data_IF_466458128115
#
_entry.id   IF_466458128115
#
_cell.length_a   1.000
_cell.length_b   1.000
_cell.length_c   1.000
_cell.angle_alpha   90.00
_cell.angle_beta   90.00
_cell.angle_gamma   90.00
#
_symmetry.space_group_name_H-M   'P 1'
#
loop_
_entity.id
_entity.type
_entity.pdbx_description
1 polymer ?
#
# COMPACT_ATOMS: atom_id res chain seq x y z
N UNK A 1 23.96 -25.56 -8.56
CA UNK A 1 24.64 -24.82 -8.47
C UNK A 1 25.19 -24.75 -6.78
N UNK A 2 26.51 -24.86 -6.83
CA UNK A 2 27.23 -25.22 -5.54
C UNK A 2 26.87 -23.99 -4.92
N UNK A 3 26.26 -23.65 -3.17
CA UNK A 3 25.75 -22.56 -2.82
C UNK A 3 27.35 -21.99 -2.31
N UNK A 4 28.13 -20.80 -2.64
CA UNK A 4 28.28 -20.03 -2.56
C UNK A 4 28.88 -19.84 -1.42
N UNK A 5 29.60 -20.04 -0.35
CA UNK A 5 30.13 -19.18 1.03
C UNK A 5 30.63 -17.89 0.56
N UNK A 6 30.10 -17.30 0.85
CA UNK A 6 29.97 -15.44 0.84
C UNK A 6 31.01 -15.13 2.09
N UNK A 7 30.87 -15.82 3.35
CA UNK A 7 31.78 -15.73 4.75
C UNK A 7 33.29 -16.13 4.49
N UNK A 8 33.38 -17.20 3.58
CA UNK A 8 34.89 -17.36 3.18
C UNK A 8 35.21 -16.76 1.99
N UNK A 9 34.53 -15.90 1.35
CA UNK A 9 35.52 -15.78 0.13
C UNK A 9 35.90 -13.77 1.20
N UNK A 10 34.39 -13.68 1.91
CA UNK A 10 34.92 -12.12 2.49
C UNK A 10 36.44 -12.52 3.20
N UNK A 11 36.51 -13.44 3.92
CA UNK A 11 37.94 -13.13 4.74
C UNK A 11 38.64 -13.59 3.79
N UNK A 12 38.85 -14.63 3.05
CA UNK A 12 40.29 -14.43 1.55
C UNK A 12 40.14 -13.05 1.55
N UNK A 13 39.15 -12.30 0.48
CA UNK A 13 39.75 -10.78 0.09
C UNK A 13 39.77 -10.03 1.31
N UNK A 14 39.86 -9.63 2.18
CA UNK A 14 40.11 -8.96 3.20
C UNK A 14 41.08 -9.27 3.79
N UNK A 15 41.99 -10.39 3.59
CA UNK A 15 42.93 -10.81 4.64
C UNK A 15 44.76 -9.60 4.38
N UNK A 16 44.48 -9.32 3.11
CA UNK A 16 45.69 -8.25 2.87
C UNK A 16 45.56 -7.01 3.29
N UNK A 17 44.20 -6.51 3.99
CA UNK A 17 44.01 -5.28 4.53
C UNK A 17 44.24 -5.12 6.00
N UNK A 18 44.50 -3.78 6.19
CA UNK A 18 45.19 -2.52 7.79
C UNK A 18 44.10 -3.58 8.58
N UNK A 19 44.10 -4.07 9.94
CA UNK A 19 42.91 -4.09 10.95
C UNK A 19 42.38 -2.57 11.31
N UNK A 20 42.67 -1.45 10.79
CA UNK A 20 41.59 -0.97 10.57
C UNK A 20 40.67 -0.75 9.91
N UNK A 21 41.37 -1.18 8.53
CA UNK A 21 40.01 -1.23 7.40
C UNK A 21 39.15 -2.31 7.43
N UNK A 22 39.83 -3.46 7.75
CA UNK A 22 38.83 -4.69 8.18
C UNK A 22 38.15 -4.02 9.44
N UNK A 23 38.14 -3.32 10.55
CA UNK A 23 37.21 -3.68 11.42
C UNK A 23 36.04 -2.76 10.92
N UNK A 24 36.54 -1.14 10.03
CA UNK A 24 35.42 -0.78 9.45
C UNK A 24 34.61 -1.46 9.01
N UNK A 25 35.12 -2.41 7.85
CA UNK A 25 34.08 -3.43 6.69
C UNK A 25 33.49 -4.19 7.55
N UNK A 26 34.09 -4.83 8.75
CA UNK A 26 32.76 -5.69 9.96
C UNK A 26 31.76 -4.91 10.34
N UNK A 27 32.10 -3.63 10.25
CA UNK A 27 31.12 -2.84 10.98
C UNK A 27 29.87 -2.42 10.49
N UNK A 28 30.22 -1.72 8.87
CA UNK A 28 29.77 -1.31 7.86
C UNK A 28 29.10 -1.88 7.52
N UNK A 29 29.31 -3.20 7.16
CA UNK A 29 28.50 -3.95 7.05
C UNK A 29 27.44 -5.24 7.73
N UNK A 30 28.27 -5.09 8.84
CA UNK A 30 27.20 -6.16 9.84
C UNK A 30 27.82 -7.19 10.08
N UNK A 31 28.76 -7.29 9.89
CA UNK A 31 29.73 -8.84 9.92
C UNK A 31 29.66 -9.03 10.97
N UNK A 32 30.35 -8.14 12.14
CA UNK A 32 30.68 -7.60 13.48
C UNK A 32 29.39 -8.20 14.10
N UNK A 33 28.26 -7.74 13.74
CA UNK A 33 27.10 -7.58 14.56
C UNK A 33 26.78 -9.79 14.36
N UNK A 34 26.77 -9.95 13.01
CA UNK A 34 26.47 -11.16 12.56
C UNK A 34 27.60 -12.21 13.62
N UNK A 35 28.88 -12.20 13.59
CA UNK A 35 29.81 -12.59 14.16
C UNK A 35 29.10 -12.86 16.19
N UNK A 36 28.45 -11.83 16.94
CA UNK A 36 27.69 -11.85 18.23
C UNK A 36 26.69 -12.77 17.95
N UNK A 37 25.55 -12.21 17.28
CA UNK A 37 24.28 -12.58 17.37
C UNK A 37 24.46 -14.18 16.57
N UNK A 38 24.98 -14.65 15.75
CA UNK A 38 24.77 -15.88 14.51
C UNK A 38 24.05 -15.55 13.78
N UNK A 39 22.96 -14.68 13.56
CA UNK A 39 22.12 -14.89 12.55
C UNK A 39 21.34 -13.71 12.33
N UNK A 40 21.04 -13.23 11.33
CA UNK A 40 19.50 -12.00 11.23
C UNK A 40 18.61 -12.53 11.18
N UNK A 41 17.65 -12.42 11.49
CA UNK A 41 16.56 -12.89 11.83
C UNK A 41 15.76 -12.87 10.22
N UNK A 42 14.84 -13.67 9.83
CA UNK A 42 13.70 -13.77 8.48
C UNK A 42 13.39 -11.83 8.52
N UNK A 43 12.86 -11.37 7.32
CA UNK A 43 12.92 -10.11 7.20
C UNK A 43 13.10 -9.01 7.50
N UNK A 44 14.36 -9.07 8.63
CA UNK A 44 15.07 -8.31 8.85
C UNK A 44 16.40 -7.41 8.11
N UNK A 45 16.42 -6.19 8.23
CA UNK A 45 17.76 -5.71 7.40
C UNK A 45 18.65 -6.30 8.67
N UNK A 46 20.19 -5.91 7.49
CA UNK A 46 21.03 -5.82 8.32
C UNK A 46 21.72 -4.43 9.44
N UNK A 47 22.24 -5.38 10.79
CA UNK A 47 22.23 -4.05 11.50
C UNK A 47 23.56 -3.31 11.36
N UNK A 48 23.76 -2.14 10.42
CA UNK A 48 25.24 -1.68 10.22
C UNK A 48 25.52 -0.55 11.05
N UNK A 49 26.66 0.26 11.18
CA UNK A 49 27.21 1.12 11.69
C UNK A 49 27.49 2.00 10.51
N UNK A 50 26.53 4.02 11.13
CA UNK A 50 26.88 4.51 9.97
C UNK A 50 28.32 5.19 9.53
N UNK A 51 29.16 5.74 8.95
CA UNK A 51 30.37 6.36 8.34
C UNK A 51 30.96 7.34 10.14
N UNK A 52 29.47 8.38 10.42
CA UNK A 52 29.62 9.33 11.36
C UNK A 52 30.06 8.45 12.86
N UNK A 53 29.25 6.80 13.48
CA UNK A 53 29.24 6.63 14.16
C UNK A 53 30.81 5.71 14.32
N UNK A 54 30.60 5.35 13.48
CA UNK A 54 32.50 4.67 13.18
C UNK A 54 33.25 5.71 12.83
N UNK A 55 33.46 7.16 12.79
CA UNK A 55 34.46 7.94 12.81
C UNK A 55 34.44 8.47 14.28
N UNK A 56 33.16 8.83 14.66
CA UNK A 56 33.48 9.10 16.32
C UNK A 56 34.37 8.04 17.54
N UNK A 57 33.54 6.50 17.26
CA UNK A 57 34.49 5.83 18.00
C UNK A 57 35.84 5.51 17.57
N UNK A 58 36.26 6.01 16.75
CA UNK A 58 37.70 6.01 15.92
C UNK A 58 38.29 6.99 16.14
N UNK A 59 37.87 8.29 16.46
CA UNK A 59 38.55 9.53 16.52
C UNK A 59 38.84 9.86 15.18
N UNK A 60 38.00 9.30 14.50
CA UNK A 60 38.57 10.60 13.28
C UNK A 60 37.18 10.65 12.52
N UNK A 61 37.37 12.06 11.61
CA UNK A 61 36.02 12.76 10.75
C UNK A 61 34.81 11.18 10.13
N UNK A 62 34.12 11.55 10.10
CA UNK A 62 32.98 10.72 8.67
C UNK A 62 34.13 10.55 7.31
N UNK A 63 34.56 11.99 7.09
CA UNK A 63 34.82 11.56 5.37
C UNK A 63 36.42 10.96 5.67
N UNK A 64 37.14 10.68 6.53
CA UNK A 64 38.09 9.94 7.02
C UNK A 64 37.67 8.07 7.01
N UNK A 65 36.54 8.23 7.27
CA UNK A 65 36.38 6.34 7.37
C UNK A 65 35.41 5.94 5.80
N UNK A 66 35.33 6.65 5.14
CA UNK A 66 34.71 6.73 3.80
C UNK A 66 36.19 6.79 2.80
N UNK A 67 36.80 7.36 2.94
CA UNK A 67 38.52 7.34 2.38
C UNK A 67 38.92 6.04 2.38
N UNK A 68 38.86 5.54 3.82
CA UNK A 68 39.56 4.39 4.32
C UNK A 68 38.92 3.23 3.98
N UNK A 69 37.31 3.24 3.55
CA UNK A 69 36.10 2.15 3.13
C UNK A 69 36.73 2.22 1.55
N UNK A 70 36.89 3.36 0.73
CA UNK A 70 37.00 3.04 -0.91
C UNK A 70 38.46 2.89 -1.10
N UNK A 71 39.38 2.69 -0.29
CA UNK A 71 40.87 2.49 -0.41
C UNK A 71 41.13 0.86 -0.16
N UNK A 72 40.09 0.74 0.93
CA UNK A 72 39.98 -1.09 1.44
C UNK A 72 38.79 -1.75 -0.36
N UNK A 73 38.01 -0.65 -0.52
CA UNK A 73 37.55 -1.46 -1.88
C UNK A 73 37.89 -1.52 -3.17
N UNK A 74 38.93 -0.29 -3.47
CA UNK A 74 39.92 0.10 -4.47
C UNK A 74 41.06 -1.34 -4.71
N UNK A 75 41.46 -1.85 -3.33
CA UNK A 75 42.67 -2.51 -3.38
C UNK A 75 41.71 -4.02 -3.29
N UNK A 76 41.09 -4.25 -3.01
CA UNK A 76 40.09 -6.01 -3.05
C UNK A 76 39.63 -5.89 -4.28
N UNK A 77 38.80 -4.94 -4.86
CA UNK A 77 38.81 -5.20 -6.78
C UNK A 77 40.15 -5.07 -7.68
N UNK A 78 41.37 -4.44 -7.21
CA UNK A 78 42.59 -4.74 -7.89
C UNK A 78 43.05 -5.88 -7.74
N UNK A 79 42.96 -6.39 -6.63
CA UNK A 79 44.16 -7.67 -6.26
C UNK A 79 43.17 -9.16 -6.35
N UNK A 80 41.44 -9.17 -6.51
CA UNK A 80 40.94 -10.38 -6.95
C UNK A 80 39.68 -9.90 -7.47
N UNK A 81 39.82 -9.76 -8.56
CA UNK A 81 39.06 -9.07 -9.99
C UNK A 81 38.21 -10.11 -9.98
N UNK A 82 39.19 -11.29 -10.33
CA UNK A 82 38.61 -12.93 -11.29
C UNK A 82 37.17 -13.14 -10.03
N UNK A 83 37.83 -13.24 -8.95
CA UNK A 83 36.77 -13.86 -7.33
C UNK A 83 35.47 -12.74 -7.48
N UNK A 84 36.00 -11.58 -7.68
CA UNK A 84 34.76 -10.70 -7.88
C UNK A 84 33.54 -10.98 -8.69
N UNK A 85 34.36 -10.95 -10.14
CA UNK A 85 33.83 -11.27 -11.31
C UNK A 85 32.37 -12.57 -11.20
N UNK A 86 32.83 -13.63 -10.48
CA UNK A 86 32.36 -14.86 -10.42
C UNK A 86 30.64 -14.60 -9.68
N UNK A 87 31.17 -13.98 -8.78
CA UNK A 87 30.02 -13.66 -7.70
C UNK A 87 29.29 -12.57 -8.48
N UNK A 88 29.57 -11.40 -9.01
CA UNK A 88 29.17 -10.55 -9.97
C UNK A 88 28.14 -11.74 -11.26
N UNK A 89 28.44 -12.41 -11.80
CA UNK A 89 28.05 -13.35 -12.95
C UNK A 89 26.80 -13.90 -11.96
N UNK A 90 26.75 -14.13 -10.94
CA UNK A 90 25.58 -14.90 -10.26
C UNK A 90 24.82 -14.16 -9.53
N UNK A 91 25.04 -12.71 -9.40
CA UNK A 91 24.19 -11.58 -8.91
C UNK A 91 23.41 -11.04 -10.01
N UNK A 92 24.41 -10.85 -11.17
CA UNK A 92 23.96 -10.14 -12.70
C UNK A 92 21.94 -11.64 -13.10
N UNK A 93 22.71 -12.61 -12.85
CA UNK A 93 22.00 -13.70 -13.33
C UNK A 93 20.87 -13.52 -12.82
N UNK A 94 20.79 -13.86 -11.19
CA UNK A 94 19.72 -13.64 -10.37
C UNK A 94 18.77 -12.10 -10.79
N UNK A 95 19.47 -11.29 -10.97
CA UNK A 95 18.65 -9.63 -10.94
C UNK A 95 18.26 -9.84 -12.43
N UNK A 96 18.53 -10.17 -13.30
CA UNK A 96 17.96 -10.84 -14.73
C UNK A 96 16.79 -11.60 -14.85
N UNK A 97 17.00 -12.61 -13.74
CA UNK A 97 15.30 -13.69 -13.34
C UNK A 97 14.38 -12.37 -12.85
N UNK A 98 14.57 -11.49 -12.50
CA UNK A 98 13.69 -10.71 -11.51
C UNK A 98 13.69 -9.02 -12.17
N UNK A 99 13.98 -9.29 -13.05
CA UNK A 99 13.32 -8.03 -14.24
C UNK A 99 14.51 -6.73 -13.73
N UNK A 100 15.44 -6.98 -12.76
CA UNK A 100 16.84 -5.99 -13.36
C UNK A 100 16.95 -5.63 -12.05
N UNK A 101 16.10 -5.54 -11.28
CA UNK A 101 16.37 -4.88 -9.72
C UNK A 101 15.35 -5.51 -8.76
N UNK A 102 15.59 -5.61 -7.50
CA UNK A 102 14.67 -6.59 -6.38
C UNK A 102 15.11 -5.69 -4.88
N UNK A 103 14.02 -5.74 -3.81
CA UNK A 103 14.17 -5.03 -2.63
C UNK A 103 14.86 -5.51 -1.74
N UNK A 104 15.92 -4.68 -0.92
CA UNK A 104 17.05 -4.93 -0.55
C UNK A 104 16.74 -6.35 0.34
N UNK A 105 15.88 -6.02 1.15
CA UNK A 105 15.92 -7.37 2.23
C UNK A 105 15.44 -8.44 1.71
N UNK A 106 14.79 -8.55 0.42
CA UNK A 106 14.83 -9.70 -0.57
C UNK A 106 15.87 -10.10 -0.79
N UNK A 107 16.56 -9.45 -1.96
CA UNK A 107 17.71 -9.80 -2.10
C UNK A 107 19.03 -10.50 -1.41
N UNK A 108 19.26 -9.46 0.10
CA UNK A 108 19.55 -9.97 1.01
C UNK A 108 19.42 -11.28 1.42
N UNK A 109 17.97 -11.55 1.57
CA UNK A 109 17.72 -13.11 2.03
C UNK A 109 17.75 -13.99 1.36
N UNK A 110 17.54 -13.96 -0.23
CA UNK A 110 17.11 -15.34 -1.65
C UNK A 110 18.85 -15.55 -1.79
N UNK A 111 20.21 -14.41 -1.52
CA UNK A 111 21.17 -15.03 -1.79
C UNK A 111 22.14 -15.34 -0.56
N UNK A 112 21.63 -14.61 0.66
CA UNK A 112 22.59 -14.87 1.86
C UNK A 112 21.82 -15.81 2.99
N UNK A 113 20.61 -15.97 2.74
CA UNK A 113 20.06 -16.73 3.36
C UNK A 113 19.89 -16.08 5.20
N UNK A 114 19.84 -16.30 6.60
CA UNK A 114 19.73 -16.00 7.47
C UNK A 114 21.10 -15.67 8.04
N UNK A 115 22.13 -16.11 7.43
CA UNK A 115 23.84 -16.39 7.82
C UNK A 115 24.68 -15.49 7.00
N UNK A 116 24.23 -15.28 5.82
CA UNK A 116 25.73 -14.35 4.49
C UNK A 116 24.75 -13.05 4.13
N UNK A 117 24.17 -12.63 4.75
CA UNK A 117 23.46 -11.26 4.61
C UNK A 117 24.20 -10.35 4.59
N UNK A 118 25.35 -9.89 5.71
CA UNK A 118 26.07 -8.78 5.61
C UNK A 118 27.13 -9.03 4.37
N UNK A 119 27.31 -10.35 4.01
CA UNK A 119 28.25 -10.47 2.84
C UNK A 119 27.75 -10.14 1.78
N UNK A 120 26.78 -11.01 1.19
CA UNK A 120 26.14 -10.32 0.28
C UNK A 120 25.80 -8.85 -0.04
N UNK A 121 25.80 -8.03 1.04
CA UNK A 121 26.09 -6.33 1.33
C UNK A 121 26.93 -5.95 0.94
N UNK A 122 27.54 -6.50 1.15
CA UNK A 122 29.47 -5.75 0.93
C UNK A 122 29.36 -6.38 -0.43
N UNK A 123 29.15 -7.76 -1.25
CA UNK A 123 29.68 -7.70 -2.58
C UNK A 123 28.67 -6.85 -3.56
N UNK A 124 27.31 -6.74 -2.94
CA UNK A 124 26.74 -5.66 -3.98
C UNK A 124 27.06 -4.29 -3.57
N UNK A 125 27.61 -3.71 -3.24
CA UNK A 125 28.05 -2.61 -2.34
C UNK A 125 29.77 -2.33 -3.35
N UNK A 126 30.42 -3.16 -3.11
CA UNK A 126 31.66 -2.98 -3.74
C UNK A 126 31.58 -3.55 -5.38
N UNK A 127 30.47 -4.06 -5.82
CA UNK A 127 30.31 -4.13 -7.34
C UNK A 127 29.59 -3.02 -7.36
N UNK A 128 29.83 -1.50 -7.14
CA UNK A 128 28.84 -0.24 -7.16
C UNK A 128 28.89 0.12 -8.82
N UNK A 129 30.02 -0.63 -9.79
CA UNK A 129 29.56 -0.15 -11.14
C UNK A 129 28.79 -0.97 -11.83
N UNK A 130 28.55 -2.43 -11.70
CA UNK A 130 27.72 -3.13 -11.67
C UNK A 130 25.79 -3.17 -11.31
N UNK A 131 26.15 -2.90 -9.78
CA UNK A 131 24.82 -2.42 -8.56
C UNK A 131 24.48 -0.92 -8.11
N UNK A 132 23.28 -0.65 -8.54
CA UNK A 132 23.13 0.13 -7.90
C UNK A 132 22.01 0.52 -6.91
N UNK A 133 22.61 0.88 -5.61
CA UNK A 133 21.71 0.95 -4.46
C UNK A 133 20.69 2.27 -4.64
N UNK A 134 19.29 1.83 -4.65
CA UNK A 134 18.11 2.94 -4.25
C UNK A 134 17.92 3.15 -3.69
N UNK A 135 17.85 4.89 -2.97
CA UNK A 135 17.42 5.05 -1.14
C UNK A 135 16.14 4.89 -1.43
N UNK A 136 15.60 4.61 -0.28
CA UNK A 136 14.18 4.17 -0.30
C UNK A 136 13.24 5.64 0.15
N UNK A 137 11.72 6.04 -0.52
CA UNK A 137 11.32 7.26 -0.60
C UNK A 137 9.70 6.77 0.60
N UNK A 138 9.09 7.90 -0.27
CA UNK A 138 7.61 7.73 0.85
C UNK A 138 6.97 6.65 0.14
N UNK A 139 6.68 6.55 -1.18
CA UNK A 139 6.54 5.33 -2.13
C UNK A 139 7.13 4.38 -2.39
N UNK A 140 8.47 4.25 -2.47
CA UNK A 140 8.98 2.76 -2.31
C UNK A 140 10.37 2.66 -1.44
N UNK A 141 10.35 1.04 -1.44
CA UNK A 141 11.88 0.48 -0.17
C UNK A 141 12.80 0.80 -1.24
N UNK A 142 13.98 0.88 0.35
CA UNK A 142 15.52 0.50 -0.42
C UNK A 142 15.33 -1.03 -1.25
N UNK A 143 16.05 -0.65 -2.52
CA UNK A 143 16.28 -1.38 -3.30
C UNK A 143 17.46 -1.67 -4.33
N UNK A 144 17.90 -2.70 -4.80
CA UNK A 144 19.07 -2.73 -5.68
C UNK A 144 18.74 -3.01 -7.10
N UNK A 145 19.19 -2.83 -7.62
CA UNK A 145 19.24 -2.27 -9.52
C UNK A 145 20.67 -2.71 -9.80
N UNK A 146 20.57 -3.23 -11.31
CA UNK A 146 21.32 -3.56 -12.08
C UNK A 146 21.84 -2.25 -12.97
N UNK A 147 22.75 -1.64 -12.83
CA UNK A 147 23.62 -0.32 -13.01
C UNK A 147 23.34 -0.55 -14.67
N UNK A 148 22.20 -0.20 -15.58
CA UNK A 148 22.30 -0.43 -17.16
C UNK A 148 22.03 1.00 -17.52
N UNK A 149 22.31 2.29 -16.70
CA UNK A 149 22.31 3.23 -17.25
C UNK A 149 20.99 3.89 -17.31
N UNK A 150 19.44 3.00 -16.71
CA UNK A 150 18.54 3.40 -17.19
C UNK A 150 17.48 3.25 -16.09
N UNK A 151 18.06 3.85 -14.93
CA UNK A 151 17.18 3.39 -13.03
C UNK A 151 16.18 4.25 -13.29
N UNK A 152 15.94 5.16 -14.00
CA UNK A 152 14.63 6.46 -13.94
C UNK A 152 13.47 5.48 -14.62
N UNK A 153 13.92 4.72 -15.63
CA UNK A 153 12.75 3.88 -15.77
C UNK A 153 12.06 2.74 -15.00
N UNK A 154 12.63 2.25 -14.13
CA UNK A 154 11.69 1.92 -12.40
C UNK A 154 10.54 3.07 -11.78
N UNK A 155 11.35 3.60 -11.76
CA UNK A 155 10.66 4.82 -10.97
C UNK A 155 9.49 5.30 -11.47
N UNK A 156 9.65 5.31 -13.08
CA UNK A 156 8.48 6.01 -14.18
C UNK A 156 7.17 4.50 -14.14
N UNK A 157 7.76 3.61 -14.68
CA UNK A 157 6.73 2.47 -14.74
C UNK A 157 5.98 2.02 -13.18
N UNK A 158 6.40 2.05 -11.89
CA UNK A 158 6.11 1.80 -10.73
C UNK A 158 4.92 2.86 -10.46
N UNK A 159 5.06 4.54 -10.67
CA UNK A 159 4.24 5.26 -10.83
C UNK A 159 3.11 4.80 -12.03
N UNK A 160 3.40 4.54 -12.97
CA UNK A 160 2.44 4.23 -14.40
C UNK A 160 1.55 2.85 -13.28
N UNK A 161 2.12 2.05 -13.02
CA UNK A 161 1.20 1.11 -12.32
C UNK A 161 0.07 1.48 -11.28
N UNK A 162 0.78 2.52 -10.46
CA UNK A 162 0.20 3.30 -8.96
C UNK A 162 -1.26 3.64 -9.95
N UNK A 163 -0.76 4.59 -11.37
CA UNK A 163 -1.69 5.63 -11.83
C UNK A 163 -2.96 4.27 -12.37
N UNK A 164 -2.28 3.09 -12.99
CA UNK A 164 -3.41 2.51 -13.83
C UNK A 164 -4.44 2.03 -12.62
N UNK A 165 -3.30 0.94 -11.87
CA UNK A 165 -4.32 0.42 -10.37
C UNK A 165 -5.29 1.50 -9.89
N UNK A 166 -5.29 3.07 -10.08
CA UNK A 166 -6.25 4.10 -9.87
C UNK A 166 -7.05 4.03 -10.54
N UNK A 167 -6.88 4.54 -11.91
CA UNK A 167 -8.12 4.45 -13.28
C UNK A 167 -9.25 2.69 -13.07
N UNK A 168 -8.27 2.06 -12.46
CA UNK A 168 -9.19 0.62 -12.36
C UNK A 168 -10.43 0.24 -11.53
N UNK A 169 -10.08 1.62 -9.96
CA UNK A 169 -10.62 2.12 -9.21
C UNK A 169 -11.51 0.65 -8.45
N UNK A 170 -10.65 -0.40 -8.27
CA UNK A 170 -11.17 -1.91 -7.52
C UNK A 170 -10.04 -2.73 -7.33
N UNK A 171 -10.38 -3.15 -6.25
CA UNK A 171 -8.87 -4.45 -6.16
C UNK A 171 -9.17 -5.54 -7.00
N UNK A 172 -7.59 -6.03 -7.29
CA UNK A 172 -7.33 -6.34 -8.50
C UNK A 172 -6.60 -8.18 -7.72
N UNK A 173 -7.04 -9.06 -8.39
CA UNK A 173 -5.91 -10.27 -8.11
C UNK A 173 -4.24 -10.23 -8.78
N UNK A 174 -3.63 -11.12 -8.37
CA UNK A 174 -2.45 -11.00 -9.55
C UNK A 174 -2.48 -11.05 -10.47
N UNK A 175 -3.15 -11.95 -10.73
CA UNK A 175 -3.54 -12.32 -12.30
C UNK A 175 -4.21 -11.57 -13.25
N UNK A 176 -5.23 -10.88 -12.53
CA UNK A 176 -5.51 -10.10 -13.18
C UNK A 176 -4.78 -8.64 -13.51
N UNK A 177 -4.06 -7.94 -12.38
CA UNK A 177 -3.11 -7.09 -12.47
C UNK A 177 -1.70 -7.81 -13.44
N UNK A 178 -1.37 -8.57 -13.36
CA UNK A 178 -0.44 -9.20 -14.50
C UNK A 178 -0.90 -9.04 -16.18
N UNK A 179 -1.87 -9.54 -16.27
CA UNK A 179 -2.70 -9.55 -17.52
C UNK A 179 -3.17 -7.79 -18.52
N UNK A 180 -3.76 -7.00 -17.37
CA UNK A 180 -3.52 -5.69 -17.43
C UNK A 180 -2.05 -4.77 -17.30
N UNK A 181 -1.98 -4.88 -16.74
CA UNK A 181 -0.37 -3.99 -16.42
C UNK A 181 1.02 -4.94 -17.25
N UNK A 182 1.42 -5.96 -16.98
CA UNK A 182 2.40 -6.72 -17.46
C UNK A 182 2.34 -6.63 -18.77
N UNK A 183 1.14 -6.79 -19.39
CA UNK A 183 1.00 -7.40 -20.89
C UNK A 183 1.85 -5.94 -21.53
N UNK A 184 0.76 -4.47 -21.05
CA UNK A 184 1.10 -3.40 -21.14
C UNK A 184 2.52 -2.96 -21.40
N UNK A 185 3.37 -2.83 -20.55
CA UNK A 185 4.60 -3.13 -20.16
C UNK A 185 5.92 -3.73 -20.57
N UNK A 186 5.23 -4.78 -21.20
CA UNK A 186 6.02 -6.13 -21.67
C UNK A 186 6.65 -6.66 -20.31
N UNK A 187 6.44 -6.66 -19.55
CA UNK A 187 6.89 -7.00 -18.51
C UNK A 187 6.85 -8.93 -18.05
N UNK A 188 7.83 -9.37 -17.36
CA UNK A 188 7.79 -10.43 -16.73
C UNK A 188 6.97 -10.84 -15.33
N UNK A 189 6.24 -11.87 -15.09
CA UNK A 189 5.84 -12.17 -13.70
C UNK A 189 6.19 -11.59 -12.73
N UNK A 190 8.00 -12.02 -12.75
CA UNK A 190 9.17 -12.54 -11.88
C UNK A 190 9.44 -10.43 -11.35
N UNK A 191 9.01 -9.80 -12.65
CA UNK A 191 9.38 -8.04 -12.83
C UNK A 191 8.61 -7.91 -11.97
N UNK A 192 7.50 -8.22 -12.70
CA UNK A 192 5.71 -7.33 -11.58
C UNK A 192 6.11 -7.68 -10.28
N UNK A 193 6.22 -8.66 -9.60
CA UNK A 193 6.60 -9.22 -8.48
C UNK A 193 7.40 -8.32 -7.99
N UNK A 194 8.39 -7.94 -8.62
CA UNK A 194 9.79 -7.04 -7.89
C UNK A 194 8.81 -5.45 -7.81
N UNK A 195 8.31 -5.21 -8.19
CA UNK A 195 7.24 -3.96 -8.43
C UNK A 195 6.22 -3.90 -7.20
N UNK A 196 5.92 -4.95 -7.31
CA UNK A 196 5.06 -4.83 -6.17
C UNK A 196 5.40 -5.11 -4.60
N UNK A 197 6.97 -5.67 -4.85
CA UNK A 197 7.45 -5.92 -3.61
C UNK A 197 8.21 -4.15 -3.21
N UNK A 198 8.56 -3.63 -4.49
CA UNK A 198 9.53 -2.05 -4.02
C UNK A 198 8.22 -1.24 -3.70
N UNK A 199 7.40 -1.43 -4.03
CA UNK A 199 6.58 -0.25 -3.87
C UNK A 199 5.91 -0.54 -2.39
N UNK A 200 5.04 0.87 -1.75
CA UNK A 200 5.00 1.21 -0.32
C UNK A 200 3.40 1.77 -0.83
N UNK A 201 2.73 1.66 -2.04
CA UNK A 201 1.27 2.78 -2.37
C UNK A 201 0.64 1.15 -2.87
N UNK A 202 1.22 -0.10 -3.34
CA UNK A 202 0.16 -1.17 -3.34
C UNK A 202 0.51 -2.08 -2.45
N UNK A 203 -0.21 -2.55 -1.98
CA UNK A 203 -0.11 -3.50 -1.04
C UNK A 203 -1.49 -4.65 -1.43
N UNK A 204 -1.60 -5.67 -0.68
CA UNK A 204 -2.38 -6.91 -0.55
C UNK A 204 -3.04 -7.12 0.82
N UNK A 205 -4.17 -7.38 0.41
CA UNK A 205 -5.35 -7.21 1.67
C UNK A 205 -5.10 -8.93 2.03
N UNK A 206 -5.85 -8.99 3.44
CA UNK A 206 -5.74 -10.35 3.76
C UNK A 206 -6.78 -11.31 3.01
N UNK A 207 -7.04 -11.32 1.69
CA UNK A 207 -7.97 -11.63 1.07
C UNK A 207 -7.24 -12.09 -0.21
N UNK A 208 -5.85 -11.19 -0.22
CA UNK A 208 -4.80 -11.82 -1.46
C UNK A 208 -5.00 -11.07 -2.61
N UNK A 209 -5.90 -9.96 -2.43
CA UNK A 209 -6.80 -8.61 -3.39
C UNK A 209 -5.33 -7.58 -3.27
N UNK A 210 -4.90 -7.15 -4.40
CA UNK A 210 -3.86 -6.07 -4.62
C UNK A 210 -5.20 -4.55 -4.60
N UNK A 211 -4.39 -3.97 -4.03
CA UNK A 211 -4.67 -2.03 -4.41
C UNK A 211 -3.78 -1.21 -3.57
N UNK A 212 -4.74 0.19 -3.64
CA UNK A 212 -3.62 1.73 -2.72
C UNK A 212 -4.14 1.37 -1.63
N UNK A 213 -2.76 1.21 -0.79
CA UNK A 213 -2.64 1.68 0.82
C UNK A 213 -3.52 2.54 0.91
N UNK A 214 -4.27 3.63 0.29
CA UNK A 214 -5.06 4.85 0.40
C UNK A 214 -6.40 4.40 0.75
N UNK A 215 -6.95 3.05 -0.09
CA UNK A 215 -8.02 2.51 -0.12
C UNK A 215 -8.25 1.37 1.44
N UNK A 216 -9.54 1.94 1.80
CA UNK A 216 -10.14 0.56 3.07
C UNK A 216 -10.16 -0.37 2.69
N UNK A 217 -10.06 -1.00 1.51
CA UNK A 217 -10.22 -2.19 1.67
C UNK A 217 -8.68 -3.03 1.82
N UNK A 218 -8.10 -1.96 1.56
CA UNK A 218 -6.20 -2.34 1.82
C UNK A 218 -6.01 -2.08 3.49
N UNK A 219 -6.26 -1.00 3.72
CA UNK A 219 -5.98 -0.51 5.01
C UNK A 219 -6.96 0.58 5.38
N UNK A 220 -7.62 0.31 6.37
CA UNK A 220 -8.89 0.98 6.87
C UNK A 220 -8.07 1.98 8.04
N UNK A 221 -8.76 3.47 7.51
CA UNK A 221 -8.52 4.32 8.72
C UNK A 221 -9.47 4.93 9.27
N UNK A 222 -9.01 4.55 10.41
CA UNK A 222 -10.62 5.07 11.61
C UNK A 222 -11.55 3.92 11.57
N UNK A 223 -12.91 4.41 12.23
CA UNK A 223 -14.43 3.94 12.52
C UNK A 223 -14.72 4.27 11.20
N UNK A 224 -14.71 5.48 9.98
CA UNK A 224 -15.44 5.75 8.72
C UNK A 224 -14.99 4.37 7.42
N UNK A 225 -14.04 3.91 7.57
CA UNK A 225 -13.22 3.03 6.93
C UNK A 225 -13.71 1.79 7.47
N UNK A 226 -13.81 1.18 8.68
CA UNK A 226 -14.29 0.26 9.43
C UNK A 226 -15.97 -0.24 9.06
N UNK A 227 -16.53 0.90 9.20
CA UNK A 227 -17.96 1.06 8.33
C UNK A 227 -17.83 1.09 7.31
N UNK A 228 -17.06 1.52 6.15
CA UNK A 228 -18.04 1.21 4.88
C UNK A 228 -17.55 -0.20 4.26
N UNK A 229 -16.44 -0.98 5.28
CA UNK A 229 -15.85 -1.96 4.75
C UNK A 229 -17.61 -3.06 5.37
N UNK A 230 -18.09 -2.82 6.54
CA UNK A 230 -19.23 -3.37 6.85
C UNK A 230 -20.04 -3.20 5.82
N UNK A 231 -20.51 -2.47 5.40
CA UNK A 231 -21.51 -1.82 4.27
C UNK A 231 -21.53 -2.82 2.96
N UNK A 232 -19.90 -2.91 2.40
CA UNK A 232 -19.43 -3.76 1.39
C UNK A 232 -19.76 -5.01 1.68
N UNK A 233 -19.79 -5.80 2.96
CA UNK A 233 -19.77 -6.72 2.90
C UNK A 233 -21.42 -6.82 3.38
N UNK A 234 -22.44 -6.37 4.00
CA UNK A 234 -23.25 -6.69 4.45
C UNK A 234 -24.57 -6.25 3.08
N UNK A 235 -24.37 -5.37 2.32
CA UNK A 235 -24.57 -4.84 0.84
C UNK A 235 -26.32 -4.85 1.17
N UNK A 236 -26.41 -3.90 2.02
CA UNK A 236 -27.64 -3.57 2.66
C UNK A 236 -28.11 -2.55 3.85
N UNK A 237 -28.54 -1.49 3.70
CA UNK A 237 -28.87 -0.59 4.76
C UNK A 237 -28.55 -1.38 6.21
N UNK A 238 -27.70 -0.28 6.56
CA UNK A 238 -27.85 -0.64 8.22
C UNK A 238 -27.95 0.38 9.57
N UNK A 239 -28.81 0.30 10.55
CA UNK A 239 -28.49 0.80 11.41
C UNK A 239 -27.15 1.06 12.09
N UNK A 240 -26.77 2.07 12.62
CA UNK A 240 -25.54 2.58 13.34
C UNK A 240 -25.32 1.71 14.63
N UNK A 241 -26.29 1.36 15.47
CA UNK A 241 -25.79 0.20 16.53
C UNK A 241 -25.05 -1.24 15.66
N UNK A 242 -25.80 -1.83 14.71
CA UNK A 242 -25.68 -2.41 14.08
C UNK A 242 -24.44 -3.10 13.55
N UNK A 243 -24.16 -1.63 12.86
CA UNK A 243 -22.42 -1.46 12.19
C UNK A 243 -21.71 -1.52 13.32
N UNK A 244 -21.74 -0.57 14.45
CA UNK A 244 -21.16 -0.70 15.88
C UNK A 244 -20.50 -2.30 15.94
N UNK A 245 -21.30 -3.31 16.22
CA UNK A 245 -21.43 -4.69 16.58
C UNK A 245 -20.47 -5.04 15.57
N UNK A 246 -21.19 -5.13 14.62
CA UNK A 246 -20.35 -5.51 12.97
C UNK A 246 -19.13 -4.68 13.10
N UNK A 247 -18.19 -4.20 13.39
CA UNK A 247 -17.24 -3.53 13.23
C UNK A 247 -16.21 -4.04 14.14
N UNK A 248 -16.58 -4.25 15.65
CA UNK A 248 -16.04 -4.87 16.63
C UNK A 248 -15.67 -6.41 16.37
N UNK A 249 -16.64 -6.60 15.20
CA UNK A 249 -16.73 -8.60 15.29
C UNK A 249 -15.91 -8.56 14.06
N UNK A 250 -14.86 -7.60 13.31
CA UNK A 250 -14.57 -7.98 11.96
C UNK A 250 -12.63 -8.26 12.58
N UNK A 251 -12.59 -8.17 13.71
CA UNK A 251 -11.45 -7.92 14.63
C UNK A 251 -10.85 -7.20 13.86
N UNK A 252 -10.55 -5.54 13.41
CA UNK A 252 -9.37 -4.72 12.69
C UNK A 252 -8.95 -3.89 14.37
N UNK A 253 -9.23 -4.44 15.31
CA UNK A 253 -8.64 -3.67 16.46
C UNK A 253 -7.32 -4.76 16.75
N UNK A 254 -6.58 -4.44 16.81
CA UNK A 254 -5.34 -5.42 17.39
C UNK A 254 -5.55 -5.07 19.26
N UNK A 255 -6.19 -3.85 19.44
CA UNK A 255 -6.57 -3.52 20.88
C UNK A 255 -8.07 -4.80 21.24
N UNK A 256 -8.38 -4.77 22.26
CA UNK A 256 -9.67 -5.05 23.11
C UNK A 256 -10.36 -3.87 22.93
N UNK A 257 -10.14 -2.98 22.94
CA UNK A 257 -11.05 -1.46 22.43
C UNK A 257 -12.22 -1.51 21.73
N UNK A 258 -13.80 -2.15 22.49
CA UNK A 258 -14.53 -2.24 21.98
C UNK A 258 -15.10 -0.55 21.54
N UNK A 259 -15.61 -0.67 19.75
CA UNK A 259 -16.04 0.77 19.33
C UNK A 259 -17.29 1.58 19.95
N UNK A 260 -17.10 2.80 19.89
CA UNK A 260 -18.36 3.55 20.41
C UNK A 260 -19.13 3.96 19.72
N UNK A 261 -20.53 3.61 19.58
CA UNK A 261 -22.01 3.55 19.05
C UNK A 261 -22.07 5.32 18.48
N UNK A 262 -21.38 5.92 19.56
CA UNK A 262 -21.73 7.48 19.31
C UNK A 262 -20.90 8.28 18.36
N UNK A 263 -19.71 7.24 18.44
CA UNK A 263 -18.44 7.81 17.31
C UNK A 263 -18.96 7.24 15.88
N UNK A 264 -19.09 5.76 15.88
CA UNK A 264 -19.65 5.07 14.51
C UNK A 264 -21.01 6.45 13.94
N UNK A 265 -22.02 6.46 14.38
CA UNK A 265 -23.00 7.53 14.15
C UNK A 265 -22.20 9.28 14.20
N UNK A 266 -21.19 9.36 14.57
CA UNK A 266 -20.82 10.72 14.07
C UNK A 266 -20.02 10.50 13.01
N UNK A 267 -18.90 9.26 12.52
CA UNK A 267 -17.92 9.57 11.45
C UNK A 267 -19.25 8.93 10.63
N UNK A 268 -20.31 8.56 10.70
CA UNK A 268 -21.22 8.28 9.43
C UNK A 268 -22.60 9.60 9.05
N UNK A 269 -21.94 11.06 10.06
CA UNK A 269 -22.41 11.87 9.56
C UNK A 269 -21.74 13.07 8.55
N UNK A 270 -20.70 12.77 8.91
CA UNK A 270 -19.57 13.73 8.35
C UNK A 270 -18.94 13.02 6.79
N UNK A 271 -19.01 11.98 6.62
CA UNK A 271 -18.38 11.06 5.65
C UNK A 271 -19.48 10.91 4.29
N UNK A 272 -19.34 11.74 3.22
CA UNK A 272 -20.25 11.52 2.55
C UNK A 272 -20.67 10.70 1.57
N UNK A 273 -19.81 9.36 1.76
CA UNK A 273 -19.85 7.99 1.54
C UNK A 273 -21.35 7.84 2.01
N UNK A 274 -21.57 8.07 3.30
CA UNK A 274 -22.44 7.33 3.47
C UNK A 274 -24.11 8.33 4.15
N UNK A 275 -25.23 7.80 3.37
CA UNK A 275 -26.33 8.32 3.40
C UNK A 275 -27.29 8.32 4.18
N UNK A 276 -27.95 9.05 5.27
CA UNK A 276 -29.14 8.81 6.17
C UNK A 276 -30.18 8.36 5.72
N UNK A 277 -30.96 7.16 5.84
CA UNK A 277 -31.80 6.37 4.65
C UNK A 277 -33.25 6.42 6.01
N UNK A 278 -33.09 6.38 7.04
CA UNK A 278 -34.20 6.15 7.67
C UNK A 278 -33.70 6.67 9.15
N UNK A 279 -34.32 6.31 10.69
CA UNK A 279 -33.87 6.81 11.66
C UNK A 279 -32.49 5.88 12.37
N UNK A 280 -31.60 6.94 12.13
CA UNK A 280 -30.41 6.07 12.74
C UNK A 280 -29.91 4.95 11.72
N UNK A 281 -30.49 4.88 10.54
CA UNK A 281 -30.28 3.96 9.49
C UNK A 281 -29.38 4.84 8.43
N UNK A 282 -28.01 4.08 7.97
CA UNK A 282 -27.48 4.54 6.90
C UNK A 282 -27.36 3.03 5.69
N UNK A 283 -27.04 4.19 4.54
CA UNK A 283 -27.03 4.08 3.21
C UNK A 283 -25.60 3.95 2.91
N UNK A 284 -24.57 3.00 1.33
CA UNK A 284 -23.94 3.95 0.93
C UNK A 284 -24.24 4.68 -0.33
N UNK A 285 -24.02 6.04 -0.21
CA UNK A 285 -24.46 6.87 -1.87
C UNK A 285 -23.76 6.15 -2.63
N UNK A 286 -23.10 5.54 -2.70
CA UNK A 286 -22.72 4.74 -4.57
C UNK A 286 -23.48 3.71 -4.49
N UNK A 287 -24.94 3.22 -4.10
CA UNK A 287 -26.29 2.29 -3.82
C UNK A 287 -27.45 3.21 -4.42
N UNK A 288 -27.02 4.51 -4.97
CA UNK A 288 -27.57 5.18 -5.53
C UNK A 288 -28.90 5.72 -4.70
N UNK A 289 -28.71 6.07 -3.12
CA UNK A 289 -29.08 6.88 -2.40
C UNK A 289 -28.80 8.46 -2.72
N UNK A 290 -29.31 9.23 -2.46
CA UNK A 290 -29.33 10.59 -2.39
C UNK A 290 -29.52 11.30 -1.24
N UNK A 291 -28.87 12.30 -0.40
CA UNK A 291 -28.68 12.74 0.87
C UNK A 291 -29.90 13.65 0.57
N UNK A 292 -30.21 14.26 2.09
CA UNK A 292 -31.74 15.12 1.95
C UNK A 292 -33.23 14.69 3.17
N UNK A 293 -33.55 15.72 3.06
CA UNK A 293 -35.11 15.12 4.07
C UNK A 293 -35.95 14.55 2.90
N UNK A 294 -36.98 14.15 3.34
CA UNK A 294 -38.34 13.48 2.94
C UNK A 294 -38.71 14.16 1.54
N UNK A 295 -38.95 15.37 2.66
CA UNK A 295 -39.26 16.89 1.46
C UNK A 295 -38.36 16.83 0.29
N UNK A 296 -36.65 16.76 0.29
CA UNK A 296 -36.34 16.98 -0.45
C UNK A 296 -36.18 15.78 -1.84
N UNK A 297 -35.99 14.71 -1.27
CA UNK A 297 -36.33 13.38 -2.24
C UNK A 297 -37.87 13.53 -2.69
N UNK A 298 -39.28 14.15 -2.01
CA UNK A 298 -40.48 14.07 -2.97
C UNK A 298 -40.25 15.08 -3.69
N UNK A 299 -39.58 16.04 -3.49
CA UNK A 299 -39.32 17.45 -4.53
C UNK A 299 -38.04 16.77 -6.16
N UNK A 300 -37.18 15.80 -5.32
CA UNK A 300 -36.47 15.63 -6.51
C UNK A 300 -37.16 14.48 -7.47
N UNK A 301 -37.71 13.62 -7.40
CA UNK A 301 -38.94 12.45 -7.38
C UNK A 301 -39.86 13.55 -8.88
N UNK A 302 -40.61 14.36 -8.11
CA UNK A 302 -41.34 15.23 -8.94
C UNK A 302 -40.66 15.96 -10.17
N UNK A 303 -39.42 16.55 -10.04
CA UNK A 303 -39.05 17.32 -10.68
C UNK A 303 -38.30 16.36 -11.94
N UNK A 304 -37.39 15.48 -11.71
CA UNK A 304 -36.43 14.20 -12.23
C UNK A 304 -37.47 13.59 -13.13
N UNK A 305 -38.66 13.14 -12.76
CA UNK A 305 -39.30 12.01 -13.21
C UNK A 305 -41.48 12.46 -13.13
N UNK A 306 -41.48 13.96 -13.99
CA UNK A 306 -42.61 14.28 -14.29
C UNK A 306 -44.17 13.53 -15.01
N UNK A 307 -43.37 12.51 -15.54
CA UNK A 307 -44.26 11.36 -15.63
C UNK A 307 -44.95 10.00 -14.43
N UNK A 308 -44.28 10.33 -13.47
CA UNK A 308 -44.74 9.88 -12.06
C UNK A 308 -45.77 10.96 -11.43
N UNK A 309 -47.19 10.54 -11.63
CA UNK A 309 -47.93 11.87 -11.21
C UNK A 309 -48.89 11.72 -10.11
N UNK A 310 -49.04 10.38 -9.88
CA UNK A 310 -49.54 9.34 -9.05
C UNK A 310 -49.19 9.41 -7.51
N UNK A 311 -50.28 9.72 -6.24
CA UNK A 311 -49.49 9.94 -5.41
C UNK A 311 -48.75 8.19 -4.76
N UNK A 312 -49.47 7.23 -5.30
CA UNK A 312 -48.61 6.01 -5.19
C UNK A 312 -47.62 5.75 -5.28
N UNK A 313 -47.07 6.09 -6.71
CA UNK A 313 -45.83 6.24 -7.91
C UNK A 313 -44.94 7.38 -6.97
N UNK A 314 -45.69 8.19 -6.51
CA UNK A 314 -44.74 9.10 -5.99
C UNK A 314 -44.01 8.38 -4.39
N UNK A 315 -44.80 8.25 -3.69
CA UNK A 315 -44.59 7.28 -2.24
C UNK A 315 -43.77 6.51 -2.71
N UNK A 316 -43.65 5.54 -4.00
CA UNK A 316 -43.28 4.37 -4.05
C UNK A 316 -41.40 4.63 -4.34
N UNK A 317 -41.19 5.58 -4.86
CA UNK A 317 -40.30 6.14 -5.37
C UNK A 317 -39.49 6.21 -4.32
N UNK A 318 -40.10 7.44 -2.96
CA UNK A 318 -39.61 7.68 -1.95
C UNK A 318 -39.14 6.48 -1.21
N UNK A 319 -39.99 5.59 -0.89
CA UNK A 319 -39.78 4.27 -0.53
C UNK A 319 -38.59 3.89 -0.62
N UNK A 320 -38.26 3.41 -1.65
CA UNK A 320 -36.62 3.12 -2.56
C UNK A 320 -35.62 3.99 -2.13
N UNK A 321 -35.68 5.25 -1.39
CA UNK A 321 -35.10 5.81 -1.59
C UNK A 321 -34.73 6.01 0.22
N UNK A 322 -35.85 5.97 0.78
CA UNK A 322 -36.43 5.92 2.67
C UNK A 322 -36.70 4.54 2.76
N UNK A 323 -36.47 4.91 4.67
CA UNK A 323 -36.36 3.42 4.84
C UNK A 323 -37.66 4.13 6.28
N UNK A 324 -38.57 4.36 6.22
CA UNK A 324 -39.53 4.83 6.39
C UNK A 324 -40.98 4.90 6.25
N UNK A 325 -42.15 5.04 7.11
CA UNK A 325 -43.77 4.46 7.15
C UNK A 325 -44.12 5.43 6.10
N UNK A 326 -44.58 4.72 4.85
CA UNK A 326 -44.95 5.29 4.60
C UNK A 326 -46.53 6.70 4.44
N UNK A 327 -46.88 6.33 5.87
CA UNK A 327 -47.54 7.81 6.18
C UNK A 327 -46.56 9.04 6.66
N UNK A 328 -45.69 8.27 6.49
CA UNK A 328 -44.76 9.69 7.23
C UNK A 328 -44.82 10.45 5.86
N UNK A 329 -44.10 9.37 4.74
CA UNK A 329 -44.62 10.17 2.97
C UNK A 329 -45.43 10.93 2.94
N UNK A 330 -46.57 10.00 3.31
CA UNK A 330 -47.45 11.20 2.77
C UNK A 330 -48.20 12.39 3.75
N UNK A 331 -47.32 12.52 4.76
CA UNK A 331 -47.97 14.17 5.62
C UNK A 331 -46.75 14.79 4.84
N UNK A 332 -45.35 14.32 4.82
CA UNK A 332 -44.71 15.17 3.78
C UNK A 332 -45.40 15.73 2.70
N UNK A 333 -45.84 15.02 1.38
CA UNK A 333 -46.13 14.82 0.29
C UNK A 333 -47.79 16.01 0.64
N UNK A 334 -48.68 15.82 1.34
CA UNK A 334 -49.51 16.74 1.55
C UNK A 334 -49.51 17.83 2.45
N UNK A 335 -48.36 18.02 2.41
CA UNK A 335 -47.79 19.63 2.88
C UNK A 335 -47.90 20.92 2.29
N UNK A 336 -48.93 21.32 2.22
CA UNK A 336 -49.61 22.49 1.55
C UNK A 336 -48.46 23.66 1.07
N UNK A 337 -47.55 23.60 2.05
CA UNK A 337 -46.18 24.77 1.94
C UNK A 337 -45.18 24.70 0.73
N UNK A 338 -45.01 23.10 0.25
CA UNK A 338 -44.13 22.87 -0.46
C UNK A 338 -44.77 22.14 -1.85
N UNK A 339 -45.71 21.25 -1.80
CA UNK A 339 -46.29 20.67 -2.67
C UNK A 339 -47.86 20.96 -2.93
N UNK A 340 -48.53 20.91 -4.28
CA UNK A 340 -49.46 21.25 -4.66
C UNK A 340 -50.34 20.16 -5.55
N UNK A 341 -51.35 19.97 -5.99
CA UNK A 341 -52.39 19.63 -6.93
C UNK A 341 -52.65 20.13 -8.38
N UNK A 342 -51.97 19.83 -9.13
CA UNK A 342 -53.14 20.52 -10.31
C UNK A 342 -54.23 20.48 -10.45
N UNK A 343 -54.98 20.49 -11.47
CA UNK A 343 -56.42 20.16 -11.87
C UNK A 343 -56.60 19.02 -12.21
N UNK A 344 -55.49 18.12 -12.88
CA UNK A 344 -55.86 16.82 -13.36
C UNK A 344 -55.43 15.81 -12.22
N UNK A 345 -54.74 16.25 -10.55
CA UNK A 345 -54.57 15.60 -9.40
C UNK A 345 -53.14 15.53 -9.27
N UNK A 346 -52.24 15.71 -10.38
CA UNK A 346 -50.83 16.00 -10.53
C UNK A 346 -50.61 16.56 -9.23
N UNK A 347 -49.26 15.88 -8.69
CA UNK A 347 -47.95 16.57 -7.39
C UNK A 347 -47.29 17.66 -8.32
N UNK A 348 -47.05 18.80 -8.04
CA UNK A 348 -45.93 19.91 -8.07
C UNK A 348 -45.46 20.73 -7.15
N UNK A 349 -44.21 20.89 -7.31
CA UNK A 349 -43.40 21.71 -6.28
C UNK A 349 -44.18 23.02 -6.15
N UNK A 350 -44.36 23.55 -5.23
CA UNK A 350 -44.58 24.89 -4.80
C UNK A 350 -43.10 25.75 -5.06
N UNK A 351 -43.14 26.64 -5.52
CA UNK A 351 -42.08 27.89 -5.45
C UNK A 351 -42.23 28.53 -3.95
N UNK A 352 -41.43 28.33 -3.50
CA UNK A 352 -41.67 29.11 -2.10
C UNK A 352 -41.11 30.54 -2.69
N UNK A 353 -41.48 31.52 -2.58
CA UNK A 353 -40.88 32.59 -2.46
C UNK A 353 -40.14 33.12 -1.23
#
# INVERSE_FOLDING_TARGET
MEKVNYAQLYTKLTKGLSPKTRDIFDRRFGVKTLKNKGKTPKGQTVEIETLESIGESLGITRERVRQIEEAGFTHVRKNHKDALEKVYADFVAYFNQKGGFKKEEIVLEDLGGAKQKPYVLFFLTIGGDKFLKVVGKKDYHYFWALNTGSNTSVKDTLDSLVSDIQKHGKLLTKPELAANFASNYNLSNEALDSYLEISKRVQENKEGKLGLIDWPEIKPRGVKDKAYLVFKNQNKPLHFREITSLIDGLNFNTDEKKTHAQTVHNELIKDGRFVLVGRGTYALAEWGYVPGTIKDIITKVITEKPHLVSQDDIVKEVLAQRMVAKNTVMINLNNKKYFQKDSTGKYLVRETA
#
